data_IF_726168746375
#
_entry.id   IF_726168746375
#
_cell.length_a   1.000
_cell.length_b   1.000
_cell.length_c   1.000
_cell.angle_alpha   90.00
_cell.angle_beta   90.00
_cell.angle_gamma   90.00
#
_symmetry.space_group_name_H-M   'P 1'
#
loop_
_entity.id
_entity.type
_entity.pdbx_description
1 polymer ?
#
# COMPACT_ATOMS: atom_id res chain seq x y z
N UNK A 1 -8.09 5.98 -13.35
CA UNK A 1 -8.21 4.10 -13.75
C UNK A 1 -9.05 3.82 -12.53
N UNK A 2 -9.71 2.92 -12.51
CA UNK A 2 -10.27 2.18 -11.67
C UNK A 2 -9.11 1.64 -10.48
N UNK A 3 -9.96 1.17 -9.33
CA UNK A 3 -8.98 1.16 -8.26
C UNK A 3 -9.08 -0.23 -8.29
N UNK A 4 -9.44 -0.79 -8.81
CA UNK A 4 -9.20 -2.37 -8.87
C UNK A 4 -7.89 -2.71 -10.34
N UNK A 5 -7.60 -1.75 -10.81
CA UNK A 5 -6.97 -1.82 -11.73
C UNK A 5 -5.86 -1.78 -11.43
N UNK A 6 -5.42 -0.82 -10.25
CA UNK A 6 -4.54 0.22 -9.65
C UNK A 6 -4.04 -1.19 -8.63
N UNK A 7 -5.14 -1.63 -7.71
CA UNK A 7 -4.38 -2.54 -7.17
C UNK A 7 -3.43 -4.29 -7.54
N UNK A 8 -4.68 -4.30 -8.76
CA UNK A 8 -3.71 -5.65 -9.67
C UNK A 8 -2.50 -5.33 -10.33
N UNK A 9 -2.34 -4.15 -10.81
CA UNK A 9 -1.15 -3.57 -11.46
C UNK A 9 -0.23 -3.89 -10.14
N UNK A 10 -0.11 -3.15 -9.24
CA UNK A 10 0.52 -3.13 -7.94
C UNK A 10 0.97 -4.28 -7.23
N UNK A 11 -0.03 -5.69 -7.61
CA UNK A 11 0.42 -6.78 -7.15
C UNK A 11 1.03 -7.63 -8.69
N UNK A 12 1.14 -7.20 -9.78
CA UNK A 12 2.11 -7.68 -11.06
C UNK A 12 3.22 -7.04 -10.33
N UNK A 13 3.67 -5.81 -9.91
CA UNK A 13 4.39 -5.42 -9.61
C UNK A 13 5.29 -5.84 -8.31
N UNK A 14 4.52 -6.18 -7.50
CA UNK A 14 5.10 -6.97 -6.11
C UNK A 14 5.70 -8.35 -6.47
N UNK A 15 5.09 -9.12 -7.64
CA UNK A 15 5.38 -9.96 -7.68
C UNK A 15 6.81 -10.17 -8.37
N UNK A 16 7.26 -9.24 -8.93
CA UNK A 16 8.42 -8.90 -9.29
C UNK A 16 9.50 -8.72 -8.42
N UNK A 17 9.31 -8.55 -6.49
CA UNK A 17 10.19 -8.34 -5.63
C UNK A 17 10.28 -9.17 -5.16
N UNK A 18 11.42 -10.08 -4.90
CA UNK A 18 11.71 -11.01 -4.19
C UNK A 18 11.94 -10.79 -2.43
N UNK A 19 11.00 -11.54 -1.34
CA UNK A 19 11.44 -10.96 -0.17
C UNK A 19 10.53 -9.91 0.28
N UNK A 20 9.63 -9.32 -0.40
CA UNK A 20 8.72 -8.13 -0.34
C UNK A 20 8.22 -8.43 1.07
N UNK A 21 8.65 -7.75 2.45
CA UNK A 21 8.22 -8.03 3.79
C UNK A 21 7.00 -7.14 4.27
N UNK A 22 6.50 -5.95 3.60
CA UNK A 22 5.61 -5.05 3.55
C UNK A 22 5.32 -4.61 2.20
N UNK A 23 4.51 -3.87 1.86
CA UNK A 23 4.37 -2.76 0.81
C UNK A 23 2.62 -2.36 1.19
N UNK A 24 3.11 -0.98 0.79
CA UNK A 24 1.55 0.11 1.16
C UNK A 24 1.59 0.40 -0.02
N UNK A 25 0.46 0.74 -0.64
CA UNK A 25 -0.21 1.55 -1.73
C UNK A 25 -1.02 2.39 -1.17
N UNK A 26 -1.18 3.64 -1.34
CA UNK A 26 -2.44 4.30 -0.69
C UNK A 26 -2.62 5.65 -2.13
N UNK A 27 -3.72 6.07 -2.06
CA UNK A 27 -4.29 7.16 -2.85
C UNK A 27 -4.89 8.14 -1.97
N UNK A 28 -4.77 9.67 -2.50
CA UNK A 28 -5.63 10.30 -2.18
C UNK A 28 -5.77 12.00 -2.98
N UNK A 29 -7.33 11.35 -3.29
CA UNK A 29 -7.63 11.99 -4.79
C UNK A 29 -7.83 13.45 -4.47
N UNK A 30 -8.91 13.36 -3.03
CA UNK A 30 -9.45 14.50 -2.92
C UNK A 30 -9.55 15.02 -1.15
N UNK A 31 -10.46 15.51 -0.99
CA UNK A 31 -10.24 16.19 0.48
C UNK A 31 -10.87 14.90 1.28
N UNK A 32 -12.12 14.35 0.64
CA UNK A 32 -12.74 13.29 1.15
C UNK A 32 -12.43 11.72 0.87
N UNK A 33 -11.63 11.55 -0.43
CA UNK A 33 -11.74 10.41 -1.01
C UNK A 33 -10.01 9.69 -0.90
N UNK A 34 -9.63 8.70 0.25
CA UNK A 34 -8.70 8.02 1.03
C UNK A 34 -8.80 6.51 0.78
N UNK A 35 -7.66 5.74 0.63
CA UNK A 35 -7.80 4.94 0.69
C UNK A 35 -5.92 4.15 0.96
N UNK A 36 -5.98 2.87 1.27
CA UNK A 36 -4.90 2.49 1.15
C UNK A 36 -5.16 0.92 1.19
N UNK A 37 -4.24 0.36 0.38
CA UNK A 37 -4.11 -1.39 0.38
C UNK A 37 -2.19 -1.77 0.86
N UNK A 38 -2.63 -2.25 1.91
CA UNK A 38 -1.71 -2.51 3.16
C UNK A 38 -1.45 -4.44 3.00
N UNK A 39 -0.40 -4.95 2.34
CA UNK A 39 0.59 -5.99 2.54
C UNK A 39 1.38 -5.83 3.45
N UNK A 40 1.44 -7.08 4.44
CA UNK A 40 2.55 -7.69 5.14
C UNK A 40 3.01 -8.71 5.55
N UNK A 41 3.94 -9.79 5.52
CA UNK A 41 4.59 -10.85 5.92
C UNK A 41 4.80 -10.71 7.28
N UNK A 42 4.25 -11.49 8.02
CA UNK A 42 4.49 -11.89 9.61
C UNK A 42 4.86 -12.16 9.67
N UNK A 43 6.62 -11.95 10.28
CA UNK A 43 8.12 -12.20 10.19
C UNK A 43 7.68 -13.64 11.88
N UNK A 44 8.23 -14.53 11.19
CA UNK A 44 8.27 -16.04 11.97
C UNK A 44 8.99 -15.44 13.18
N UNK A 45 7.81 -14.57 14.40
CA UNK A 45 8.20 -14.02 15.65
C UNK A 45 8.77 -14.84 16.71
N UNK A 46 8.16 -16.16 16.96
CA UNK A 46 8.28 -17.21 17.52
C UNK A 46 8.71 -18.24 17.23
N UNK A 47 10.19 -18.39 17.72
CA UNK A 47 11.04 -19.83 16.96
C UNK A 47 9.87 -21.44 17.02
N UNK A 48 8.74 -21.25 17.57
CA UNK A 48 8.28 -22.59 17.82
C UNK A 48 6.89 -22.44 17.42
N UNK A 49 6.43 -21.44 16.72
CA UNK A 49 4.96 -21.46 16.04
C UNK A 49 4.93 -21.21 14.57
N UNK A 50 4.78 -22.12 13.83
CA UNK A 50 4.96 -22.29 12.07
C UNK A 50 3.76 -21.50 11.87
N UNK A 51 3.06 -20.70 12.22
CA UNK A 51 1.97 -20.24 11.21
C UNK A 51 2.47 -18.63 10.95
N UNK A 52 3.70 -18.67 10.40
CA UNK A 52 3.98 -17.40 9.31
C UNK A 52 3.00 -17.17 8.28
N UNK A 53 2.17 -16.22 7.90
CA UNK A 53 1.30 -15.73 6.86
C UNK A 53 1.56 -14.53 6.14
N UNK A 54 0.60 -14.02 5.31
CA UNK A 54 0.45 -12.54 4.93
C UNK A 54 -0.82 -12.10 4.83
N UNK A 55 -0.92 -10.65 5.39
CA UNK A 55 -2.24 -10.06 5.57
C UNK A 55 -1.86 -8.90 4.29
N UNK A 56 -3.16 -8.87 3.75
CA UNK A 56 -3.89 -7.96 2.76
C UNK A 56 -5.01 -7.07 3.73
N UNK A 57 -4.65 -5.99 3.57
CA UNK A 57 -5.61 -4.94 4.70
C UNK A 57 -5.76 -3.99 3.29
N UNK A 58 -7.22 -3.90 3.08
CA UNK A 58 -7.67 -3.08 2.40
C UNK A 58 -8.89 -1.65 3.45
N UNK A 59 -7.98 -0.65 3.40
CA UNK A 59 -8.38 0.52 4.10
C UNK A 59 -9.26 1.73 3.63
N UNK A 60 -10.34 2.09 4.15
CA UNK A 60 -10.78 2.97 2.89
C UNK A 60 -12.28 3.44 3.73
N UNK A 61 -12.73 4.53 3.30
CA UNK A 61 -14.00 4.87 3.82
C UNK A 61 -15.18 4.49 3.33
N UNK A 62 -15.05 3.81 2.52
CA UNK A 62 -15.95 2.96 1.67
C UNK A 62 -16.48 1.96 1.63
N UNK A 63 -17.79 1.52 1.71
CA UNK A 63 -18.01 -0.24 2.28
C UNK A 63 -17.79 -1.03 1.10
N UNK A 64 -16.59 -0.64 0.11
CA UNK A 64 -16.15 -1.68 -0.49
C UNK A 64 -15.03 -3.04 -0.11
N UNK A 65 -15.55 -3.98 -0.91
CA UNK A 65 -14.94 -5.28 -0.88
C UNK A 65 -13.53 -5.18 -1.81
N UNK A 66 -12.63 -6.11 -1.92
CA UNK A 66 -11.47 -6.17 -2.87
C UNK A 66 -12.15 -6.97 -4.05
N UNK A 67 -11.90 -6.70 -5.50
CA UNK A 67 -12.56 -7.58 -6.47
C UNK A 67 -11.54 -9.19 -6.27
N UNK A 68 -12.06 -10.26 -6.27
CA UNK A 68 -11.51 -11.42 -6.81
C UNK A 68 -10.30 -11.67 -7.20
N UNK A 69 -10.31 -10.68 -8.63
CA UNK A 69 -8.89 -10.37 -9.37
C UNK A 69 -7.86 -9.90 -8.71
N UNK A 70 -7.81 -8.57 -7.74
CA UNK A 70 -7.21 -8.29 -7.09
C UNK A 70 -6.78 -9.19 -5.94
N UNK A 71 -7.43 -9.80 -5.14
CA UNK A 71 -7.06 -10.70 -4.27
C UNK A 71 -6.24 -12.40 -4.39
N UNK A 72 -6.44 -12.51 -6.12
CA UNK A 72 -6.19 -13.79 -6.69
C UNK A 72 -3.83 -13.13 -7.02
N UNK A 73 -4.06 -12.11 -7.54
CA UNK A 73 -2.79 -11.35 -7.71
C UNK A 73 -1.84 -11.39 -6.52
N UNK A 74 -2.51 -11.24 -5.38
CA UNK A 74 -1.79 -10.90 -3.96
C UNK A 74 -1.72 -12.41 -3.27
N UNK A 75 -2.39 -13.20 -3.12
CA UNK A 75 -2.26 -14.60 -3.13
C UNK A 75 -1.01 -14.89 -3.85
N UNK A 76 -0.76 -14.37 -4.98
CA UNK A 76 0.55 -15.15 -5.72
C UNK A 76 1.98 -14.53 -5.08
N UNK A 77 1.37 -13.33 -5.19
CA UNK A 77 2.64 -12.34 -3.82
C UNK A 77 2.86 -12.99 -2.52
N UNK A 78 2.38 -13.68 -1.98
CA UNK A 78 2.48 -14.01 -0.87
C UNK A 78 3.00 -15.46 -0.47
N UNK A 79 2.32 -16.41 -1.89
CA UNK A 79 2.90 -17.80 -1.82
C UNK A 79 4.74 -17.30 -2.38
N UNK A 80 4.83 -16.43 -2.90
CA UNK A 80 6.29 -16.22 -3.39
C UNK A 80 6.89 -15.72 -2.48
N UNK A 81 6.40 -14.90 -1.47
CA UNK A 81 7.48 -14.20 -0.20
C UNK A 81 6.95 -15.42 1.33
N UNK A 82 6.01 -15.82 1.39
CA UNK A 82 6.15 -16.60 2.73
C UNK A 82 6.91 -17.57 2.70
N UNK A 83 8.05 -17.87 3.50
CA UNK A 83 8.47 -18.87 3.64
C UNK A 83 8.19 -20.25 4.54
N UNK A 84 6.79 -20.09 4.80
CA UNK A 84 6.58 -20.97 6.14
C UNK A 84 5.55 -21.91 5.12
N UNK A 85 5.28 -23.33 6.35
CA UNK A 85 4.55 -24.34 5.50
C UNK A 85 2.72 -24.05 5.50
N UNK A 86 2.55 -22.79 6.02
CA UNK A 86 0.91 -22.37 6.20
C UNK A 86 1.52 -21.41 4.60
N UNK A 87 0.58 -20.77 3.74
CA UNK A 87 1.19 -20.07 2.99
C UNK A 87 -0.17 -19.44 3.15
N UNK A 88 -0.62 -18.59 3.48
CA UNK A 88 -2.40 -18.69 3.67
C UNK A 88 -2.00 -16.56 3.50
N UNK A 89 -2.56 -16.17 2.92
CA UNK A 89 -3.10 -14.70 2.61
C UNK A 89 -4.28 -14.77 3.26
N UNK A 90 -4.37 -13.78 4.56
CA UNK A 90 -5.74 -13.18 5.24
C UNK A 90 -6.16 -11.57 4.59
N UNK A 91 -7.16 -11.70 3.98
CA UNK A 91 -7.95 -10.46 3.66
C UNK A 91 -8.79 -9.71 4.52
N UNK A 92 -8.37 -8.70 4.66
CA UNK A 92 -9.04 -7.96 5.96
C UNK A 92 -9.66 -6.80 5.41
N UNK A 93 -10.59 -6.16 5.47
CA UNK A 93 -11.53 -5.24 5.04
C UNK A 93 -11.46 -4.68 6.32
N UNK A 94 -11.15 -2.89 6.70
CA UNK A 94 -10.98 -1.91 7.54
C UNK A 94 -11.63 -0.67 6.96
N UNK A 95 -12.92 -0.25 7.63
CA UNK A 95 -13.54 0.72 7.10
C UNK A 95 -13.14 1.54 8.38
N UNK A 96 -13.02 2.88 8.03
CA UNK A 96 -12.33 4.24 8.54
C UNK A 96 -13.77 5.04 9.08
N UNK A 97 -14.40 4.16 10.08
CA UNK A 97 -15.48 5.05 10.36
C UNK A 97 -14.79 6.23 11.11
N UNK A 98 -15.85 7.26 11.01
CA UNK A 98 -15.34 8.35 12.11
C UNK A 98 -15.11 9.50 11.53
N UNK A 99 -14.79 9.65 10.05
CA UNK A 99 -14.27 10.70 9.48
C UNK A 99 -15.21 11.35 8.42
N UNK A 100 -15.58 12.48 8.83
CA UNK A 100 -16.82 13.46 8.08
C UNK A 100 -15.39 14.23 7.82
N UNK A 101 -15.50 14.02 5.91
CA UNK A 101 -14.21 14.83 5.10
C UNK A 101 -15.29 16.19 5.33
N UNK A 102 -14.51 17.13 6.30
CA UNK A 102 -14.42 18.18 6.20
C UNK A 102 -13.73 18.75 5.14
N UNK A 103 -14.06 20.09 4.87
CA UNK A 103 -13.01 20.75 3.81
C UNK A 103 -11.81 20.26 4.62
N UNK A 104 -10.71 20.31 4.33
CA UNK A 104 -8.88 20.69 4.45
C UNK A 104 -8.46 19.32 5.12
N UNK A 105 -8.48 18.58 4.66
CA UNK A 105 -7.59 17.35 5.07
C UNK A 105 -5.96 17.34 4.43
N UNK A 106 -5.38 17.50 4.93
CA UNK A 106 -4.22 17.05 4.71
C UNK A 106 -3.71 16.19 4.62
N UNK A 107 -2.39 15.34 3.27
CA UNK A 107 -2.16 14.19 3.10
C UNK A 107 -1.75 13.25 4.32
N UNK A 108 -1.30 14.22 5.28
CA UNK A 108 -1.12 13.74 6.41
C UNK A 108 -1.78 13.02 7.48
N UNK A 109 -3.13 13.93 7.66
CA UNK A 109 -4.21 13.38 8.34
C UNK A 109 -4.64 12.14 7.98
N UNK A 110 -4.92 12.60 6.17
CA UNK A 110 -5.35 11.35 5.64
C UNK A 110 -4.63 9.90 6.13
N UNK A 111 -3.48 10.13 5.68
CA UNK A 111 -2.31 8.91 5.94
C UNK A 111 -2.24 8.38 7.82
N UNK A 112 -2.44 9.17 8.36
CA UNK A 112 -2.72 8.47 9.70
C UNK A 112 -4.30 8.30 9.92
N UNK A 113 -5.47 9.02 9.74
CA UNK A 113 -6.40 8.27 9.66
C UNK A 113 -6.68 6.87 8.61
N UNK A 114 -5.72 6.31 7.83
CA UNK A 114 -5.91 5.12 7.71
C UNK A 114 -4.53 4.11 7.86
N UNK A 115 -4.50 4.98 9.51
CA UNK A 115 -3.65 4.10 10.13
C UNK A 115 -2.07 3.49 9.68
N UNK A 116 -1.25 4.31 8.95
CA UNK A 116 -0.57 4.23 7.82
C UNK A 116 0.54 4.56 9.03
N UNK A 117 1.87 3.69 8.85
CA UNK A 117 3.15 4.01 9.78
C UNK A 117 3.81 5.76 9.55
N UNK A 118 3.77 6.03 10.09
CA UNK A 118 4.76 7.51 9.78
C UNK A 118 5.20 8.21 9.53
N UNK A 119 6.46 6.67 8.76
CA UNK A 119 7.45 6.77 7.79
C UNK A 119 6.92 7.23 6.40
N UNK A 120 5.51 6.46 6.46
CA UNK A 120 4.86 6.47 4.91
C UNK A 120 4.82 8.22 4.36
N UNK A 121 3.99 8.79 5.41
CA UNK A 121 3.79 10.59 5.39
C UNK A 121 5.01 11.28 5.78
N UNK A 122 5.75 10.71 6.08
CA UNK A 122 7.05 11.83 6.73
C UNK A 122 7.57 11.83 5.47
N UNK A 123 8.22 11.11 4.97
CA UNK A 123 8.63 10.85 3.06
C UNK A 123 8.19 12.43 2.88
N UNK A 124 7.00 12.56 2.56
CA UNK A 124 6.09 13.75 1.70
C UNK A 124 6.52 15.75 1.98
N UNK A 125 7.35 16.01 3.67
CA UNK A 125 7.32 17.05 3.56
C UNK A 125 8.65 17.85 3.12
N UNK A 126 8.94 17.46 2.22
CA UNK A 126 10.49 18.28 1.54
C UNK A 126 9.35 19.11 0.28
N UNK A 127 8.71 19.00 -0.25
CA UNK A 127 7.83 19.33 -1.89
C UNK A 127 7.13 20.53 -1.17
N UNK A 128 7.33 21.92 -1.59
CA UNK A 128 6.55 23.13 -1.27
C UNK A 128 5.14 22.98 -1.97
N UNK A 129 4.19 24.03 -0.92
CA UNK A 129 2.50 24.25 -1.50
C UNK A 129 2.33 24.56 -3.43
N UNK A 130 3.19 25.19 -3.63
CA UNK A 130 2.66 25.65 -5.26
C UNK A 130 2.43 24.51 -5.98
N UNK A 131 2.97 23.01 -5.84
CA UNK A 131 3.13 22.59 -7.11
C UNK A 131 1.84 21.51 -6.96
N UNK A 132 1.16 21.18 -6.27
CA UNK A 132 0.05 20.27 -5.98
C UNK A 132 -1.03 20.04 -6.77
N UNK A 133 -1.46 20.39 -8.16
CA UNK A 133 -1.43 20.32 -9.56
C UNK A 133 -0.69 19.38 -10.42
N UNK A 134 0.28 18.85 -9.84
CA UNK A 134 1.29 17.68 -10.92
C UNK A 134 2.29 17.27 -9.94
N UNK A 135 2.16 17.39 -8.49
CA UNK A 135 3.26 16.26 -7.67
C UNK A 135 3.39 15.33 -7.65
N UNK A 136 4.53 14.37 -7.95
CA UNK A 136 4.41 13.05 -8.44
C UNK A 136 4.11 12.17 -7.36
N UNK A 137 4.07 10.68 -7.33
CA UNK A 137 4.03 10.23 -6.31
C UNK A 137 4.89 9.61 -5.92
N UNK A 138 5.34 9.51 -4.34
CA UNK A 138 6.42 9.78 -3.35
C UNK A 138 6.68 7.90 -3.09
N UNK A 139 7.79 7.44 -3.66
CA UNK A 139 8.07 6.18 -3.02
C UNK A 139 9.29 6.09 -1.80
N UNK A 140 8.37 5.99 -0.68
CA UNK A 140 8.92 6.06 0.57
C UNK A 140 9.66 4.51 0.96
N UNK A 141 10.87 5.00 0.41
CA UNK A 141 11.75 4.04 0.32
C UNK A 141 12.54 4.13 1.84
N UNK A 142 12.10 2.88 2.75
CA UNK A 142 13.28 2.62 3.83
C UNK A 142 14.34 2.09 3.74
N UNK A 143 15.14 2.49 4.32
CA UNK A 143 16.81 2.10 4.00
C UNK A 143 16.52 0.77 4.49
N UNK A 144 16.56 -0.33 3.40
CA UNK A 144 16.71 -1.44 3.32
C UNK A 144 17.39 -2.08 2.23
N UNK A 145 18.12 -2.93 2.08
CA UNK A 145 18.97 -3.44 1.28
C UNK A 145 18.34 -4.22 -0.08
N UNK A 146 17.60 -3.93 -0.50
CA UNK A 146 16.62 -4.04 -1.88
C UNK A 146 17.22 -3.20 -2.84
N UNK A 147 17.69 -4.54 -3.96
CA UNK A 147 18.19 -3.89 -5.50
C UNK A 147 17.26 -2.88 -5.84
N UNK A 148 18.04 -1.49 -6.21
CA UNK A 148 17.33 -0.16 -6.94
C UNK A 148 16.03 -0.33 -7.79
N UNK A 149 14.66 -0.24 -7.63
CA UNK A 149 13.37 -0.30 -8.40
C UNK A 149 14.30 0.44 -9.26
N UNK A 150 13.85 -0.15 -10.96
CA UNK A 150 13.96 0.57 -12.01
C UNK A 150 13.49 1.68 -12.49
N UNK A 151 13.87 2.70 -13.16
CA UNK A 151 13.70 3.86 -13.89
C UNK A 151 11.99 3.80 -13.96
N UNK A 152 12.01 2.63 -14.82
CA UNK A 152 10.27 2.48 -15.32
C UNK A 152 9.23 2.26 -14.08
N UNK A 153 9.62 2.00 -13.00
CA UNK A 153 8.43 1.46 -11.68
C UNK A 153 8.04 2.71 -11.21
N UNK A 154 8.96 3.57 -10.91
CA UNK A 154 8.84 4.82 -10.99
C UNK A 154 7.81 5.51 -11.68
N UNK A 155 7.76 5.68 -13.44
CA UNK A 155 7.42 5.92 -14.54
C UNK A 155 5.86 4.98 -14.33
N UNK A 156 5.94 4.02 -14.03
CA UNK A 156 4.84 3.32 -14.39
C UNK A 156 3.76 4.05 -12.64
N UNK A 157 4.17 4.49 -12.00
CA UNK A 157 3.30 4.87 -10.87
C UNK A 157 2.46 6.48 -11.18
N UNK A 158 3.60 7.06 -11.84
CA UNK A 158 3.81 8.65 -12.41
C UNK A 158 2.06 8.37 -12.85
N UNK A 159 2.06 7.51 -13.63
CA UNK A 159 1.16 7.21 -15.11
C UNK A 159 -0.34 6.51 -14.42
N UNK A 160 -0.31 6.85 -12.79
CA UNK A 160 -1.61 5.92 -12.60
C UNK A 160 -2.42 6.99 -11.38
N UNK A 161 -1.95 8.04 -11.37
CA UNK A 161 -2.12 8.79 -10.50
C UNK A 161 -2.19 8.22 -8.68
N UNK A 162 -1.37 7.67 -8.28
CA UNK A 162 -0.70 7.32 -6.77
C UNK A 162 0.15 8.55 -6.18
N UNK A 163 -0.67 8.55 -4.91
CA UNK A 163 -0.70 9.35 -3.86
C UNK A 163 1.10 9.22 -3.44
N UNK A 164 1.26 7.71 -2.87
CA UNK A 164 2.32 7.53 -2.38
C UNK A 164 2.72 5.91 -2.53
N UNK A 165 4.02 5.29 -2.05
CA UNK A 165 4.03 3.78 -2.22
C UNK A 165 5.19 3.84 -1.04
N UNK A 166 5.13 2.74 -0.37
CA UNK A 166 6.22 2.39 1.21
C UNK A 166 6.36 1.10 0.88
N UNK A 167 7.68 0.82 0.94
CA UNK A 167 7.87 -0.59 0.92
C UNK A 167 9.05 -0.60 2.14
#
# INVERSE_FOLDING_TARGET
MPMTDLFRLAGDIALRMPRLPTFILWNFVDKSDFCALVYHVEADSNPGCHDGGATLSWRSIWHAELEPSVVEVWEQVALQNIHSRRRSLQVNKILVSGVHGGEGWTHRQAAHNLGLPSWVYKAHTKVLPSDLRCAPPVVSRVHHPFPSLGLWEEYAWRRLGVTGIGI
#
